data_IF_372906516422
#
_entry.id   IF_372906516422
#
_cell.length_a   1.000
_cell.length_b   1.000
_cell.length_c   1.000
_cell.angle_alpha   90.00
_cell.angle_beta   90.00
_cell.angle_gamma   90.00
#
_symmetry.space_group_name_H-M   'P 1'
#
loop_
_entity.id
_entity.type
_entity.pdbx_description
1 polymer ?
#
# COMPACT_ATOMS: atom_id res chain seq x y z
N UNK A 1 7.05 -2.87 12.84
CA UNK A 1 5.68 -3.21 12.75
C UNK A 1 5.16 -2.25 12.84
N UNK A 2 3.65 -2.55 11.81
CA UNK A 2 2.54 -1.70 11.48
C UNK A 2 1.50 -1.38 12.66
N UNK A 3 1.12 -0.34 13.33
CA UNK A 3 0.39 0.08 14.54
C UNK A 3 -1.17 0.67 13.79
N UNK A 4 -1.09 0.69 12.23
CA UNK A 4 -2.39 1.49 11.60
C UNK A 4 -3.31 0.65 11.29
N UNK A 5 -3.15 -0.56 12.00
CA UNK A 5 -4.63 -1.72 11.97
C UNK A 5 -5.93 -1.07 12.28
N UNK A 6 -6.82 -1.56 11.18
CA UNK A 6 -8.23 -1.08 11.74
C UNK A 6 -8.97 -1.75 12.09
N UNK A 7 -8.76 -3.30 11.81
CA UNK A 7 -9.17 -4.29 12.82
C UNK A 7 -8.05 -5.03 14.09
N UNK A 8 -8.71 -5.29 14.99
CA UNK A 8 -8.65 -5.69 16.26
C UNK A 8 -7.86 -7.14 15.96
N UNK A 9 -8.73 -7.57 15.25
CA UNK A 9 -8.59 -9.14 14.76
C UNK A 9 -7.66 -9.57 13.96
N UNK A 10 -7.36 -9.20 12.83
CA UNK A 10 -6.69 -8.87 12.03
C UNK A 10 -5.06 -8.70 12.56
N UNK A 11 -4.82 -7.32 13.31
CA UNK A 11 -3.74 -7.37 14.45
C UNK A 11 -3.34 -8.61 15.14
N UNK A 12 -4.37 -9.02 15.82
CA UNK A 12 -4.24 -10.21 16.90
C UNK A 12 -3.38 -11.41 15.74
N UNK A 13 -4.64 -11.48 14.91
CA UNK A 13 -3.86 -13.12 13.67
C UNK A 13 -2.49 -12.15 13.37
N UNK A 14 -2.26 -11.34 12.88
CA UNK A 14 -0.49 -10.99 12.67
C UNK A 14 0.45 -11.29 13.54
N UNK A 15 0.10 -10.85 15.05
CA UNK A 15 0.82 -11.30 16.28
C UNK A 15 1.19 -12.30 16.34
N UNK A 16 0.37 -13.17 16.31
CA UNK A 16 0.21 -14.54 16.25
C UNK A 16 1.26 -15.56 15.17
N UNK A 17 1.33 -14.97 13.82
CA UNK A 17 1.94 -15.46 12.71
C UNK A 17 3.40 -14.86 12.82
N UNK A 18 3.43 -13.69 13.14
CA UNK A 18 5.03 -13.00 13.41
C UNK A 18 5.81 -13.99 14.19
N UNK A 19 5.13 -14.35 15.42
CA UNK A 19 5.68 -14.78 16.65
C UNK A 19 5.75 -16.05 16.77
N UNK A 20 4.47 -16.65 15.87
CA UNK A 20 4.61 -18.83 16.09
C UNK A 20 4.56 -18.94 15.16
N UNK A 21 4.28 -18.54 13.59
CA UNK A 21 4.84 -19.60 12.63
C UNK A 21 5.75 -19.57 11.68
N UNK A 22 6.33 -20.82 11.34
CA UNK A 22 7.14 -21.21 10.85
C UNK A 22 7.61 -19.77 9.40
N UNK A 23 8.90 -20.11 8.79
CA UNK A 23 9.38 -18.99 8.12
C UNK A 23 8.66 -20.05 7.07
N UNK A 24 8.43 -21.36 5.99
CA UNK A 24 7.50 -21.59 5.23
C UNK A 24 6.19 -21.19 5.42
N UNK A 25 5.83 -21.72 6.47
CA UNK A 25 4.06 -21.22 6.79
C UNK A 25 3.93 -19.61 6.38
N UNK A 26 4.86 -18.63 7.22
CA UNK A 26 4.44 -17.28 7.23
C UNK A 26 4.91 -17.02 5.05
N UNK A 27 5.53 -18.00 4.29
CA UNK A 27 5.52 -17.33 3.02
C UNK A 27 4.52 -17.79 1.98
N UNK A 28 3.96 -19.01 3.15
CA UNK A 28 2.43 -19.44 2.50
C UNK A 28 1.34 -18.78 2.62
N UNK A 29 1.36 -18.43 3.36
CA UNK A 29 0.49 -16.86 4.03
C UNK A 29 0.15 -15.63 3.74
N UNK A 30 1.92 -15.00 3.11
CA UNK A 30 1.76 -13.88 2.22
C UNK A 30 0.90 -14.17 1.02
N UNK A 31 1.78 -15.47 0.28
CA UNK A 31 1.17 -15.69 -0.87
C UNK A 31 -0.56 -15.88 -1.42
N UNK A 32 -1.07 -16.43 -0.07
CA UNK A 32 -2.58 -16.37 -0.07
C UNK A 32 -3.30 -15.13 0.14
N UNK A 33 -2.84 -13.79 0.86
CA UNK A 33 -3.11 -12.99 1.58
C UNK A 33 -2.80 -12.11 0.09
N UNK A 34 -1.83 -12.38 -0.83
CA UNK A 34 -1.77 -11.40 -2.19
C UNK A 34 -2.51 -11.77 -3.21
N UNK A 35 -2.96 -13.13 -3.01
CA UNK A 35 -4.18 -13.38 -3.98
C UNK A 35 -5.49 -13.08 -3.54
N UNK A 36 -5.47 -12.92 -2.07
CA UNK A 36 -7.04 -12.46 -1.47
C UNK A 36 -7.22 -10.75 -1.74
N UNK A 37 -6.25 -9.96 -1.54
CA UNK A 37 -5.97 -8.77 -1.93
C UNK A 37 -6.62 -8.25 -3.50
N UNK A 38 -5.98 -9.60 -4.11
CA UNK A 38 -6.75 -9.45 -5.70
C UNK A 38 -8.14 -9.84 -5.99
N UNK A 39 -8.77 -10.64 -5.01
CA UNK A 39 -9.86 -11.16 -5.31
C UNK A 39 -10.99 -10.21 -4.48
N UNK A 40 -10.70 -9.36 -3.12
CA UNK A 40 -11.50 -8.63 -2.58
C UNK A 40 -12.09 -7.67 -3.27
N UNK A 41 -13.74 -7.08 -2.91
CA UNK A 41 -14.16 -5.98 -3.34
C UNK A 41 -14.01 -4.80 -2.42
N UNK A 42 -13.71 -3.80 -2.60
CA UNK A 42 -13.82 -2.87 -1.69
C UNK A 42 -15.18 -2.39 -1.32
N UNK A 43 -16.31 -2.31 -2.23
CA UNK A 43 -17.19 -2.07 -1.54
C UNK A 43 -18.58 -3.42 -0.75
N UNK A 44 -17.44 -4.55 -0.58
CA UNK A 44 -18.25 -5.49 0.05
C UNK A 44 -17.85 -5.37 1.62
N UNK A 45 -18.80 -6.11 2.44
CA UNK A 45 -18.31 -6.66 3.55
C UNK A 45 -17.79 -8.19 4.03
N UNK A 46 -16.73 -8.17 4.80
CA UNK A 46 -16.19 -9.51 4.83
C UNK A 46 -16.19 -9.91 6.20
N UNK A 47 -16.17 -11.44 6.38
CA UNK A 47 -16.37 -11.83 8.14
C UNK A 47 -14.79 -12.23 8.01
N UNK A 48 -13.82 -11.73 9.84
CA UNK A 48 -13.07 -11.84 10.11
C UNK A 48 -12.87 -13.63 9.74
N UNK A 49 -13.79 -14.53 10.16
CA UNK A 49 -13.58 -15.87 9.74
C UNK A 49 -12.77 -16.46 8.33
N UNK A 50 -13.70 -15.53 7.16
CA UNK A 50 -13.42 -16.04 5.97
C UNK A 50 -12.15 -15.24 5.55
N UNK A 51 -11.38 -14.23 6.29
CA UNK A 51 -10.31 -13.56 5.68
C UNK A 51 -9.61 -14.38 6.60
N UNK A 52 -9.32 -14.60 7.43
CA UNK A 52 -8.07 -16.00 8.10
C UNK A 52 -8.40 -17.01 7.65
N UNK A 53 -9.41 -17.61 7.76
CA UNK A 53 -9.21 -19.27 6.74
C UNK A 53 -8.43 -19.08 5.41
N UNK A 54 -9.48 -17.57 4.74
CA UNK A 54 -8.05 -18.03 3.36
C UNK A 54 -6.52 -17.02 3.75
N UNK A 55 -6.41 -16.28 4.63
CA UNK A 55 -4.34 -16.30 4.71
C UNK A 55 -4.20 -18.01 5.13
N UNK A 56 -4.70 -18.39 6.11
CA UNK A 56 -4.11 -19.24 7.32
C UNK A 56 -4.39 -20.86 7.15
N UNK A 57 -6.13 -20.67 6.21
CA UNK A 57 -6.34 -22.05 5.80
C UNK A 57 -6.81 -22.75 7.66
N UNK A 58 -6.70 -21.81 8.61
CA UNK A 58 -7.52 -21.97 10.08
C UNK A 58 -8.81 -21.33 10.24
N UNK A 59 -10.11 -22.17 10.43
CA UNK A 59 -11.24 -21.15 10.97
C UNK A 59 -10.95 -20.65 12.65
N UNK A 60 -11.20 -19.87 13.01
CA UNK A 60 -11.31 -19.33 14.19
C UNK A 60 -12.77 -20.00 15.02
N UNK A 61 -12.50 -20.45 16.15
CA UNK A 61 -13.58 -20.31 16.66
C UNK A 61 -14.14 -18.93 17.73
N UNK A 62 -14.95 -17.87 16.62
CA UNK A 62 -15.03 -16.78 16.81
C UNK A 62 -16.60 -16.32 17.43
N UNK A 63 -16.52 -15.79 19.00
CA UNK A 63 -18.05 -15.70 19.06
C UNK A 63 -18.54 -14.38 18.38
N UNK A 64 -19.50 -14.28 18.03
CA UNK A 64 -20.10 -13.23 17.39
C UNK A 64 -19.53 -12.96 16.24
N UNK A 65 -20.17 -12.29 15.02
CA UNK A 65 -19.76 -11.47 13.79
C UNK A 65 -19.48 -10.88 13.44
N UNK A 66 -17.62 -11.02 13.67
CA UNK A 66 -16.90 -9.96 13.91
C UNK A 66 -16.46 -9.66 12.09
N UNK A 67 -17.10 -8.23 10.99
CA UNK A 67 -16.95 -8.15 10.01
C UNK A 67 -16.29 -6.51 9.71
N UNK A 68 -15.68 -7.06 8.18
CA UNK A 68 -14.76 -5.83 7.73
C UNK A 68 -15.28 -4.81 6.47
N UNK A 69 -15.11 -3.90 6.54
CA UNK A 69 -15.50 -3.23 5.37
C UNK A 69 -14.35 -3.81 3.77
N UNK A 70 -14.76 -4.38 3.15
CA UNK A 70 -13.37 -4.32 1.70
C UNK A 70 -12.35 -3.77 1.90
N UNK A 71 -12.72 -2.32 2.11
CA UNK A 71 -11.60 -1.27 2.26
C UNK A 71 -10.40 -1.06 3.56
N UNK A 72 -11.41 -1.88 4.50
CA UNK A 72 -10.21 -1.65 5.70
C UNK A 72 -9.40 -3.35 5.68
N UNK A 73 -10.57 -3.87 4.89
CA UNK A 73 -9.86 -5.53 4.82
C UNK A 73 -8.18 -5.64 3.68
N UNK A 74 -8.80 -4.98 2.90
CA UNK A 74 -7.43 -4.60 1.85
C UNK A 74 -6.32 -3.84 2.63
N UNK A 75 -6.89 -2.95 3.26
CA UNK A 75 -5.75 -1.81 4.27
C UNK A 75 -5.13 -2.87 5.33
N UNK A 76 -5.73 -3.77 6.15
CA UNK A 76 -4.92 -4.60 7.13
C UNK A 76 -4.29 -5.90 6.64
N UNK A 77 -4.82 -6.34 5.39
CA UNK A 77 -3.85 -7.27 4.82
C UNK A 77 -2.93 -6.91 4.09
N UNK A 78 -2.68 -5.57 3.54
CA UNK A 78 -1.93 -4.91 3.06
C UNK A 78 -0.38 -5.07 3.94
N UNK A 79 -0.98 -4.48 5.34
CA UNK A 79 -0.16 -4.52 6.50
C UNK A 79 0.53 -5.51 7.06
N UNK A 80 -0.51 -6.94 7.06
CA UNK A 80 -0.05 -8.19 7.03
C UNK A 80 0.91 -8.50 6.39
N UNK A 81 0.71 -8.51 5.47
CA UNK A 81 1.68 -9.12 4.37
C UNK A 81 3.25 -8.48 4.35
N UNK A 82 3.52 -7.03 5.14
CA UNK A 82 4.22 -6.04 5.24
C UNK A 82 5.06 -6.52 6.45
N UNK A 83 4.16 -6.96 7.47
CA UNK A 83 4.80 -7.62 9.17
C UNK A 83 4.87 -9.07 9.06
N UNK A 84 4.54 -9.44 8.66
CA UNK A 84 5.09 -11.60 8.13
C UNK A 84 6.06 -11.09 7.56
N UNK A 85 6.44 -10.82 6.36
CA UNK A 85 7.44 -10.69 5.42
C UNK A 85 8.90 -10.42 6.06
N UNK A 86 8.70 -9.29 6.53
CA UNK A 86 9.67 -8.45 7.52
C UNK A 86 10.01 -9.68 8.70
N UNK A 87 9.37 -10.22 9.13
CA UNK A 87 9.56 -11.29 10.27
C UNK A 87 9.68 -12.93 9.17
N UNK A 88 9.43 -12.73 8.00
CA UNK A 88 9.82 -14.25 7.36
C UNK A 88 11.77 -14.19 6.91
N UNK A 89 12.22 -12.61 7.07
CA UNK A 89 13.68 -12.32 6.36
C UNK A 89 13.77 -12.39 5.17
N UNK A 90 12.94 -11.77 4.52
CA UNK A 90 12.56 -12.26 3.09
C UNK A 90 14.02 -11.13 1.81
N UNK A 91 15.18 -12.07 1.45
CA UNK A 91 16.15 -11.47 0.81
C UNK A 91 15.49 -11.81 -0.68
N UNK A 92 16.09 -10.06 -1.12
CA UNK A 92 15.84 -9.71 -3.00
C UNK A 92 16.70 -10.94 -3.64
N UNK A 93 17.66 -11.60 -3.27
CA UNK A 93 18.61 -12.33 -4.06
C UNK A 93 17.76 -14.15 -4.12
N UNK A 94 16.87 -14.23 -3.25
CA UNK A 94 16.05 -15.38 -2.82
C UNK A 94 14.91 -15.63 -4.01
N UNK A 95 14.58 -14.60 -4.06
CA UNK A 95 13.43 -14.43 -5.00
C UNK A 95 13.47 -14.54 -6.51
N UNK A 96 12.28 -15.80 -7.40
CA UNK A 96 12.49 -16.06 -8.51
C UNK A 96 12.23 -15.01 -9.36
N UNK A 97 11.90 -13.76 -9.17
CA UNK A 97 11.04 -12.82 -10.02
C UNK A 97 11.95 -11.34 -9.30
N UNK A 98 11.82 -10.49 -10.48
CA UNK A 98 12.82 -9.06 -9.64
C UNK A 98 12.09 -8.42 -8.93
N UNK A 99 12.49 -7.72 -7.51
CA UNK A 99 12.02 -6.77 -7.10
C UNK A 99 12.59 -5.47 -6.93
N UNK A 100 11.42 -4.94 -7.53
CA UNK A 100 11.49 -3.50 -7.09
C UNK A 100 11.23 -2.70 -6.10
N UNK A 101 12.13 -1.12 -5.59
CA UNK A 101 12.11 -0.52 -5.02
C UNK A 101 10.83 0.94 -5.19
N UNK A 102 10.51 1.24 -3.85
CA UNK A 102 9.76 2.55 -4.16
C UNK A 102 10.32 3.44 -4.98
N UNK A 103 11.55 3.67 -5.21
CA UNK A 103 12.35 4.67 -6.34
C UNK A 103 11.80 4.04 -7.48
N UNK A 104 12.75 2.67 -7.87
CA UNK A 104 12.88 2.52 -9.35
C UNK A 104 10.84 2.05 -9.73
N UNK A 105 10.24 1.76 -8.98
CA UNK A 105 8.88 1.34 -9.64
C UNK A 105 8.47 2.97 -9.78
N UNK A 106 8.56 4.13 -9.39
CA UNK A 106 8.33 5.30 -9.33
C UNK A 106 8.59 6.10 -10.35
N UNK A 107 10.04 5.61 -11.19
CA UNK A 107 10.84 6.23 -12.36
C UNK A 107 10.34 5.45 -13.30
N UNK A 108 10.12 4.25 -13.39
CA UNK A 108 9.42 2.82 -14.08
C UNK A 108 7.94 3.31 -14.39
N UNK A 109 7.04 3.99 -13.70
CA UNK A 109 5.87 4.14 -14.12
C UNK A 109 5.67 5.86 -14.49
N UNK A 110 6.87 6.97 -13.81
CA UNK A 110 6.94 7.61 -14.58
C UNK A 110 5.74 8.81 -13.54
N UNK A 111 5.98 7.43 -12.37
CA UNK A 111 4.47 8.66 -11.08
C UNK A 111 5.58 9.01 -9.53
N UNK A 112 4.94 9.92 -8.78
CA UNK A 112 5.87 10.37 -7.77
C UNK A 112 5.08 9.18 -6.43
N UNK A 113 6.79 9.18 -5.79
CA UNK A 113 6.37 7.99 -4.58
C UNK A 113 5.30 8.34 -3.79
N UNK A 114 4.76 9.37 -3.55
CA UNK A 114 3.21 9.50 -2.95
C UNK A 114 2.31 8.52 -3.57
N UNK A 115 2.42 8.79 -5.14
CA UNK A 115 0.97 8.07 -6.04
C UNK A 115 1.34 6.60 -5.51
N UNK A 116 2.71 6.27 -5.55
CA UNK A 116 2.86 4.79 -4.77
C UNK A 116 2.06 4.61 -4.01
N UNK A 117 2.63 5.52 -2.92
CA UNK A 117 2.15 4.78 -1.21
C UNK A 117 0.39 5.27 -1.28
N UNK A 118 0.04 5.90 -2.53
CA UNK A 118 -1.50 5.93 -2.29
C UNK A 118 -1.79 4.62 -3.18
N UNK A 119 -1.33 3.80 -4.30
CA UNK A 119 -1.93 2.49 -4.73
C UNK A 119 -1.25 1.78 -4.06
N UNK A 120 -0.60 1.73 -3.02
CA UNK A 120 -0.67 0.15 -1.79
C UNK A 120 -2.03 0.55 -0.67
N UNK A 121 -2.31 1.63 -0.54
CA UNK A 121 -3.56 1.56 0.05
C UNK A 121 -4.92 1.48 -0.90
N UNK A 122 -4.68 1.40 -2.01
CA UNK A 122 -5.53 0.93 -3.40
C UNK A 122 -5.64 -0.73 -3.50
N UNK A 123 -4.56 -1.19 -3.47
CA UNK A 123 -4.21 -2.68 -3.30
C UNK A 123 -2.91 -2.93 -3.99
N UNK A 124 -2.09 -2.31 -4.73
CA UNK A 124 -0.49 -2.31 -5.19
C UNK A 124 -0.12 -3.35 -3.95
N UNK A 125 0.30 -4.45 -3.78
CA UNK A 125 0.66 -5.79 -2.95
C UNK A 125 2.41 -5.00 -2.61
N UNK A 126 2.72 -5.47 -1.86
CA UNK A 126 4.11 -4.79 -1.42
C UNK A 126 4.77 -5.19 -0.23
N UNK A 127 6.03 -6.26 -0.25
CA UNK A 127 6.74 -6.60 0.88
C UNK A 127 7.39 -5.93 1.80
N UNK A 128 8.07 -6.43 2.92
CA UNK A 128 9.60 -5.83 3.02
C UNK A 128 10.59 -7.34 2.92
N UNK A 129 11.68 -6.61 1.87
CA UNK A 129 12.96 -7.60 1.61
C UNK A 129 13.56 -6.94 2.63
N UNK A 130 15.21 -7.96 2.52
CA UNK A 130 16.33 -7.50 2.63
C UNK A 130 17.37 -7.19 1.67
N UNK A 131 17.50 -5.75 1.61
CA UNK A 131 18.33 -5.35 0.08
C UNK A 131 19.18 -5.68 0.46
N UNK A 132 20.88 -5.02 -0.51
CA UNK A 132 22.10 -5.94 -0.72
C UNK A 132 22.79 -4.57 0.47
N UNK A 133 23.61 -5.01 1.13
CA UNK A 133 23.59 -4.06 2.62
C UNK A 133 23.00 -4.63 3.88
N UNK A 134 22.40 -5.67 3.47
CA UNK A 134 21.62 -5.77 4.79
C UNK A 134 19.84 -4.42 5.58
N UNK A 135 19.77 -3.76 4.53
CA UNK A 135 18.73 -2.75 5.14
C UNK A 135 17.56 -3.31 4.28
N UNK A 136 16.30 -2.97 5.40
CA UNK A 136 14.98 -3.69 5.03
C UNK A 136 14.12 -2.40 4.38
N UNK A 137 13.64 -2.35 3.40
CA UNK A 137 12.78 -1.61 2.74
C UNK A 137 11.89 -2.28 2.19
N UNK A 138 10.49 -1.60 1.49
CA UNK A 138 9.51 -1.91 0.96
C UNK A 138 9.78 -2.36 -0.38
N UNK A 139 9.42 -3.56 -0.97
CA UNK A 139 9.84 -3.48 -2.23
C UNK A 139 8.59 -4.67 -3.27
N UNK A 140 8.51 -4.69 -4.34
CA UNK A 140 7.41 -4.99 -5.15
C UNK A 140 7.77 -6.01 -6.26
N UNK A 141 7.36 -6.93 -5.88
CA UNK A 141 7.26 -8.08 -6.83
C UNK A 141 6.31 -7.71 -8.51
N UNK A 142 7.91 -7.93 -9.41
CA UNK A 142 6.88 -7.65 -10.48
C UNK A 142 5.58 -8.12 -10.80
N UNK A 143 5.12 -9.19 -10.98
CA UNK A 143 4.05 -10.35 -10.80
C UNK A 143 2.97 -9.43 -10.03
N UNK A 144 3.34 -8.54 -9.18
CA UNK A 144 2.12 -7.73 -7.85
C UNK A 144 1.77 -6.64 -9.15
N UNK A 145 2.78 -5.84 -9.62
CA UNK A 145 2.90 -4.75 -10.11
C UNK A 145 2.11 -4.92 -11.22
N UNK A 146 2.29 -5.89 -12.39
CA UNK A 146 1.67 -6.25 -13.79
C UNK A 146 0.52 -6.91 -13.08
N UNK A 147 -0.54 -7.22 -11.78
CA UNK A 147 -1.19 -7.09 -11.65
C UNK A 147 -2.10 -6.43 -11.32
N UNK A 148 -1.46 -5.42 -10.99
CA UNK A 148 -1.91 -4.15 -10.25
C UNK A 148 -2.37 -3.08 -11.33
N UNK A 149 -1.28 -3.17 -12.77
CA UNK A 149 -1.47 -2.52 -13.82
C UNK A 149 -2.60 -2.72 -14.40
N UNK A 150 -2.90 -4.23 -14.80
CA UNK A 150 -3.81 -5.25 -15.86
C UNK A 150 -4.93 -4.42 -15.06
N UNK A 151 -5.30 -3.97 -13.59
CA UNK A 151 -6.53 -4.24 -13.02
C UNK A 151 -7.03 -2.71 -12.83
N UNK A 152 -5.76 -1.69 -13.01
CA UNK A 152 -5.88 -0.39 -12.78
C UNK A 152 -5.44 0.59 -13.94
N UNK A 153 -5.26 0.08 -15.04
CA UNK A 153 -4.66 0.36 -16.64
C UNK A 153 -5.18 2.43 -16.20
N UNK A 154 -6.73 2.72 -16.18
CA UNK A 154 -6.89 3.87 -16.53
C UNK A 154 -6.48 5.07 -15.22
N UNK A 155 -5.85 4.47 -14.53
CA UNK A 155 -5.25 4.87 -12.72
C UNK A 155 -4.17 5.51 -13.65
N UNK A 156 -3.20 4.18 -13.70
CA UNK A 156 -1.79 4.23 -14.09
C UNK A 156 -1.61 5.22 -15.15
N UNK A 157 -2.37 5.03 -16.61
CA UNK A 157 -1.91 5.88 -17.90
C UNK A 157 -2.40 7.31 -17.12
N UNK A 158 -3.45 8.03 -16.31
CA UNK A 158 -3.46 8.97 -15.65
C UNK A 158 -2.46 9.45 -15.02
N UNK A 159 -2.00 8.91 -13.78
CA UNK A 159 -0.89 9.24 -12.78
C UNK A 159 0.66 9.28 -13.83
N UNK A 160 0.81 8.63 -14.65
CA UNK A 160 2.18 9.07 -15.77
C UNK A 160 2.06 10.19 -16.31
N UNK A 161 0.57 10.59 -17.27
CA UNK A 161 0.06 12.03 -17.80
C UNK A 161 0.47 13.11 -17.00
N UNK A 162 0.00 13.05 -15.68
CA UNK A 162 0.04 14.24 -14.42
C UNK A 162 1.59 14.43 -14.34
N UNK A 163 2.53 13.56 -14.17
CA UNK A 163 3.84 13.70 -13.77
C UNK A 163 4.25 14.54 -15.25
N UNK A 164 3.66 14.41 -16.24
CA UNK A 164 4.50 15.17 -16.99
C UNK A 164 4.18 16.65 -17.42
N UNK A 165 4.27 17.29 -16.58
CA UNK A 165 4.63 18.63 -16.39
C UNK A 165 5.82 18.47 -17.12
N UNK A 166 6.68 19.03 -17.51
CA UNK A 166 8.13 19.29 -17.95
C UNK A 166 8.28 20.39 -16.99
N UNK A 167 9.91 20.65 -16.66
CA UNK A 167 10.32 21.39 -15.80
C UNK A 167 10.24 22.57 -16.49
N UNK A 168 10.20 22.81 -18.07
CA UNK A 168 10.02 23.99 -18.61
C UNK A 168 8.47 24.84 -18.36
N UNK A 169 7.67 23.73 -18.40
CA UNK A 169 6.04 23.85 -17.83
C UNK A 169 5.87 24.09 -16.71
N UNK A 170 6.65 23.91 -15.54
CA UNK A 170 6.55 24.36 -14.23
C UNK A 170 7.50 25.89 -14.18
N UNK A 171 8.58 26.32 -14.95
CA UNK A 171 8.73 27.37 -15.05
C UNK A 171 8.19 28.52 -15.43
N UNK A 172 7.07 27.83 -16.74
CA UNK A 172 6.59 28.62 -17.64
C UNK A 172 5.10 29.30 -16.66
N UNK A 173 4.70 28.31 -15.53
CA UNK A 173 3.38 27.68 -14.75
C UNK A 173 3.82 29.26 -13.15
N UNK A 174 5.42 28.87 -12.91
CA UNK A 174 5.86 29.98 -12.17
C UNK A 174 6.40 31.61 -12.27
N UNK A 175 6.41 31.48 -13.60
CA UNK A 175 6.86 33.20 -14.32
C UNK A 175 5.22 33.93 -14.69
N UNK A 176 4.46 32.88 -15.26
CA UNK A 176 3.23 33.55 -15.51
C UNK A 176 2.37 33.43 -13.96
N UNK A 177 2.86 33.37 -12.96
CA UNK A 177 1.73 33.26 -11.43
C UNK A 177 2.34 34.14 -10.33
N UNK A 178 2.58 35.39 -10.89
CA UNK A 178 2.83 36.52 -9.88
C UNK A 178 1.32 36.77 -8.94
N UNK A 179 0.91 35.68 -7.97
CA UNK A 179 -0.47 36.21 -7.68
C UNK A 179 -0.25 37.47 -6.92
N UNK A 180 -0.23 38.52 -7.22
CA UNK A 180 -0.59 39.83 -6.59
C UNK A 180 -1.38 39.97 -5.18
N UNK A 181 -1.09 39.30 -4.21
CA UNK A 181 -1.88 39.74 -2.43
C UNK A 181 -1.98 41.12 -2.40
N UNK A 182 -3.12 41.95 -3.28
CA UNK A 182 -3.55 42.99 -2.86
C UNK A 182 -3.67 42.61 -1.60
N UNK A 183 -2.86 43.22 -0.47
CA UNK A 183 -3.88 43.54 0.63
C UNK A 183 -4.75 44.61 0.56
N UNK A 184 -5.97 44.17 0.83
CA UNK A 184 -7.30 45.03 1.06
C UNK A 184 -6.96 45.37 2.84
N UNK A 185 -6.27 46.79 2.40
CA UNK A 185 -6.46 47.41 3.75
C UNK A 185 -7.84 47.59 4.26
N UNK A 186 -8.32 47.09 5.37
CA UNK A 186 -9.44 47.74 6.36
C UNK A 186 -9.12 48.93 6.65
N UNK A 187 -10.56 49.76 6.11
CA UNK A 187 -10.21 51.46 6.51
C UNK A 187 -11.06 51.41 7.62
N UNK A 188 -10.13 51.94 8.73
CA UNK A 188 -10.71 52.31 10.18
C UNK A 188 -11.65 53.32 9.96
N UNK A 189 -13.08 53.08 10.44
CA UNK A 189 -13.59 54.24 10.38
C UNK A 189 -13.25 54.69 11.85
N UNK A 190 -12.63 56.25 12.06
CA UNK A 190 -13.17 56.71 12.96
C UNK A 190 -14.30 57.65 13.14
N UNK A 191 -15.02 57.22 14.25
CA UNK A 191 -16.42 57.75 14.44
C UNK A 191 -16.18 58.95 15.74
N UNK A 192 -16.39 60.41 15.45
CA UNK A 192 -16.45 61.06 16.76
C UNK A 192 -17.69 61.02 17.42
#
# INVERSE_FOLDING_TARGET
MHTDYKSESIRQLRDQQVRFAPREKKLEQICRAEKLISELDRKRTYSYEYLCFRITQFRPEVSGLLTLSGTDAVHDIGHFIQDVSEAADLRIDEMAEPVRSVDELSEQLSVSTKTISRWRQQGLVSRKFIFEGGRRRVGFLQSSIDRFISKNRSKVKRGERFTQLSDAERDDILERGPVSYTHLRAHETVVY
#
